data_IF_775817274683
#
_entry.id   IF_775817274683
#
_cell.length_a   1.000
_cell.length_b   1.000
_cell.length_c   1.000
_cell.angle_alpha   90.00
_cell.angle_beta   90.00
_cell.angle_gamma   90.00
#
_symmetry.space_group_name_H-M   'P 1'
#
loop_
_entity.id
_entity.type
_entity.pdbx_description
1 polymer ?
#
# COMPACT_ATOMS: atom_id res chain seq x y z
N UNK A 1 11.71 2.29 3.73
CA UNK A 1 11.17 0.75 4.84
C UNK A 1 9.90 1.54 5.20
N UNK A 2 9.06 -0.07 5.60
CA UNK A 2 8.09 -0.37 6.24
C UNK A 2 8.40 -0.23 7.41
N UNK A 3 7.86 0.55 8.63
CA UNK A 3 8.41 0.25 10.14
C UNK A 3 7.00 0.56 10.68
N UNK A 4 7.00 0.31 11.98
CA UNK A 4 5.71 0.39 13.09
C UNK A 4 5.74 1.98 13.04
N UNK A 5 6.83 2.61 12.71
CA UNK A 5 7.11 4.04 13.21
C UNK A 5 6.03 4.83 11.96
N UNK A 6 5.63 4.03 10.79
CA UNK A 6 5.03 4.72 9.34
C UNK A 6 5.74 4.49 8.17
N UNK A 7 5.04 4.58 6.96
CA UNK A 7 5.27 4.49 5.71
C UNK A 7 4.59 3.88 5.14
N UNK A 8 5.00 3.35 3.73
CA UNK A 8 3.96 3.12 2.96
C UNK A 8 3.21 1.70 3.60
N UNK A 9 1.99 2.26 3.61
CA UNK A 9 0.75 0.99 3.67
C UNK A 9 1.72 -0.27 2.77
N UNK A 10 1.45 -1.01 3.94
CA UNK A 10 1.69 -3.06 3.80
C UNK A 10 0.44 -3.99 3.83
N UNK A 11 -0.61 -3.30 4.38
CA UNK A 11 -2.06 -3.97 3.58
C UNK A 11 -3.01 -2.75 3.61
N UNK A 12 -4.12 -3.04 2.68
CA UNK A 12 -4.86 -1.92 2.01
C UNK A 12 -6.54 -2.91 1.55
N UNK A 13 -7.41 -2.15 1.58
CA UNK A 13 -8.97 -2.86 1.66
C UNK A 13 -9.51 -1.57 0.25
N UNK A 14 -9.93 -2.45 -0.38
CA UNK A 14 -11.02 -1.43 -1.05
C UNK A 14 -12.45 -0.85 -0.10
N UNK A 15 -12.75 0.14 -0.31
CA UNK A 15 -14.01 0.69 0.72
C UNK A 15 -14.95 1.27 -0.39
N UNK A 16 -16.38 1.42 0.04
CA UNK A 16 -17.13 2.08 -0.59
C UNK A 16 -17.14 3.34 0.14
N UNK A 17 -16.68 4.48 -0.18
CA UNK A 17 -17.41 6.02 0.11
C UNK A 17 -17.71 7.18 -0.20
N UNK A 18 -18.54 7.63 -0.75
CA UNK A 18 -19.14 8.48 -1.72
C UNK A 18 -18.67 9.82 -1.42
N UNK A 19 -18.65 10.24 -0.07
CA UNK A 19 -17.75 11.53 0.25
C UNK A 19 -16.74 11.92 0.32
N UNK A 20 -15.38 10.52 0.29
CA UNK A 20 -14.18 11.14 -0.31
C UNK A 20 -13.94 10.68 -1.72
N UNK A 21 -15.23 9.76 -2.80
CA UNK A 21 -14.74 9.98 -3.96
C UNK A 21 -15.19 11.69 -4.36
N UNK A 22 -16.42 12.06 -3.83
CA UNK A 22 -17.01 13.04 -4.42
C UNK A 22 -16.01 14.45 -3.92
N UNK A 23 -15.31 13.98 -3.10
CA UNK A 23 -13.99 14.94 -2.80
C UNK A 23 -12.64 15.18 -3.41
N UNK A 24 -11.84 13.84 -3.93
CA UNK A 24 -11.14 13.42 -4.71
C UNK A 24 -11.64 14.16 -6.27
N UNK A 25 -12.54 13.56 -6.93
CA UNK A 25 -13.01 14.32 -7.92
C UNK A 25 -13.13 15.83 -8.08
N UNK A 26 -13.62 16.16 -7.26
CA UNK A 26 -13.61 17.94 -7.29
C UNK A 26 -12.75 18.47 -6.65
N UNK A 27 -11.44 17.95 -6.40
CA UNK A 27 -10.05 18.18 -6.52
C UNK A 27 -9.44 18.40 -7.84
N UNK A 28 -9.50 16.99 -8.69
CA UNK A 28 -9.07 16.47 -9.44
C UNK A 28 -9.53 17.59 -10.72
N UNK A 29 -11.28 17.88 -10.77
CA UNK A 29 -11.44 18.75 -11.34
C UNK A 29 -11.05 20.24 -11.60
N UNK A 30 -10.92 20.78 -10.03
CA UNK A 30 -10.60 21.92 -9.64
C UNK A 30 -9.13 22.24 -10.37
N UNK A 31 -8.44 21.17 -10.43
CA UNK A 31 -6.79 20.70 -11.32
C UNK A 31 -7.15 21.53 -13.02
N UNK A 32 -8.13 21.43 -13.73
CA UNK A 32 -8.18 20.19 -14.66
C UNK A 32 -7.41 18.86 -15.02
N UNK A 33 -7.01 18.20 -14.51
CA UNK A 33 -6.67 17.26 -14.50
C UNK A 33 -6.67 15.78 -14.96
N UNK A 34 -5.86 15.40 -16.11
CA UNK A 34 -6.04 14.60 -17.17
C UNK A 34 -5.35 13.37 -17.08
N UNK A 35 -5.65 12.54 -16.74
CA UNK A 35 -4.62 10.96 -17.05
C UNK A 35 -4.58 10.09 -15.53
N UNK A 36 -3.94 9.14 -15.07
CA UNK A 36 -4.10 8.71 -13.56
C UNK A 36 -3.78 9.41 -12.10
N UNK A 37 -4.31 9.73 -11.48
CA UNK A 37 -3.94 10.60 -9.87
C UNK A 37 -4.43 9.42 -9.22
N UNK A 38 -3.75 9.34 -7.95
CA UNK A 38 -4.19 9.07 -6.88
C UNK A 38 -3.94 10.40 -5.48
N UNK A 39 -5.18 10.22 -4.73
CA UNK A 39 -5.57 11.72 -3.80
C UNK A 39 -5.74 10.78 -3.12
N UNK A 40 -4.76 11.31 -1.91
CA UNK A 40 -4.59 10.76 -0.44
C UNK A 40 -5.10 11.79 0.24
N UNK A 41 -5.86 10.78 1.41
CA UNK A 41 -6.66 11.87 2.36
C UNK A 41 -6.30 10.84 4.05
N UNK A 42 -6.46 11.71 4.80
CA UNK A 42 -6.14 11.04 6.30
C UNK A 42 -7.49 11.58 7.02
N UNK A 43 -8.06 9.99 7.62
CA UNK A 43 -9.19 10.71 8.49
C UNK A 43 -8.86 10.57 9.77
N UNK A 44 -9.40 11.49 10.47
CA UNK A 44 -9.72 11.78 12.11
C UNK A 44 -10.35 11.13 12.51
N UNK A 45 -10.38 10.16 13.17
CA UNK A 45 -11.54 9.53 13.72
C UNK A 45 -12.25 10.50 15.58
N UNK A 46 -11.44 11.70 15.59
CA UNK A 46 -12.10 12.26 16.43
C UNK A 46 -13.05 13.78 16.57
N UNK A 47 -12.83 14.15 15.26
CA UNK A 47 -13.53 15.30 14.12
C UNK A 47 -14.57 14.67 13.23
N UNK A 48 -14.15 13.31 13.00
CA UNK A 48 -15.08 12.40 11.28
C UNK A 48 -14.47 13.14 10.44
N UNK A 49 -13.21 13.94 10.36
CA UNK A 49 -13.62 14.73 8.85
C UNK A 49 -11.68 13.93 8.53
N UNK A 50 -11.88 14.42 6.74
CA UNK A 50 -11.08 13.77 5.44
C UNK A 50 -10.27 15.14 5.40
N UNK A 51 -8.69 14.95 5.69
CA UNK A 51 -7.76 15.89 5.37
C UNK A 51 -6.64 15.46 3.92
N UNK A 52 -7.06 16.40 3.24
CA UNK A 52 -6.16 15.84 1.98
C UNK A 52 -4.67 16.30 2.79
N UNK A 53 -4.10 15.20 2.09
CA UNK A 53 -2.59 14.93 2.12
C UNK A 53 -1.50 14.87 1.27
N UNK A 54 -1.56 14.55 -0.02
CA UNK A 54 -1.34 14.85 -1.32
C UNK A 54 -1.94 14.29 -2.56
N UNK A 55 -2.18 14.76 -3.50
CA UNK A 55 -2.09 14.28 -4.64
C UNK A 55 -0.88 13.84 -5.67
N UNK A 56 -0.83 12.62 -5.96
CA UNK A 56 0.18 11.48 -7.17
C UNK A 56 -0.46 12.01 -8.33
N UNK A 57 -0.26 12.92 -8.85
CA UNK A 57 -0.24 12.79 -10.85
C UNK A 57 0.13 11.37 -11.46
N UNK A 58 0.13 10.40 -10.93
CA UNK A 58 0.83 9.35 -11.34
C UNK A 58 1.09 7.77 -10.98
N UNK A 59 0.62 7.06 -11.76
CA UNK A 59 0.72 5.26 -11.19
C UNK A 59 1.37 5.40 -9.29
N UNK A 60 0.69 4.48 -8.69
CA UNK A 60 1.13 4.94 -7.16
C UNK A 60 1.27 3.19 -7.01
N UNK A 61 1.91 3.09 -5.72
CA UNK A 61 2.82 2.01 -4.90
C UNK A 61 1.83 1.21 -4.75
N UNK A 62 0.36 1.43 -4.34
CA UNK A 62 -0.92 0.37 -4.18
C UNK A 62 -1.45 0.04 -4.94
N UNK A 63 -1.03 -0.17 -6.49
CA UNK A 63 -1.70 0.19 -8.21
C UNK A 63 -2.69 -1.59 -8.11
N UNK A 64 -1.88 -2.47 -7.26
CA UNK A 64 -2.51 -3.64 -7.43
C UNK A 64 -4.12 -3.57 -6.90
N UNK A 65 -4.10 -2.97 -5.90
CA UNK A 65 -5.36 -3.40 -5.12
C UNK A 65 -6.90 -3.11 -6.26
N UNK A 66 -6.54 -1.59 -6.61
CA UNK A 66 -8.12 -1.64 -7.54
C UNK A 66 -7.97 -2.62 -8.81
N UNK A 67 -6.75 -2.58 -9.44
CA UNK A 67 -6.61 -3.53 -10.45
C UNK A 67 -7.31 -5.01 -9.88
N UNK A 68 -7.03 -5.66 -8.97
CA UNK A 68 -8.07 -6.64 -8.15
C UNK A 68 -9.28 -6.36 -7.69
N UNK A 69 -9.45 -5.09 -7.57
CA UNK A 69 -11.04 -4.54 -7.27
C UNK A 69 -11.42 -4.82 -8.86
N UNK A 70 -11.40 -4.87 -9.58
CA UNK A 70 -12.19 -5.02 -10.90
C UNK A 70 -11.48 -3.92 -11.78
N UNK A 71 -10.61 -2.92 -11.32
CA UNK A 71 -10.45 -1.48 -12.30
C UNK A 71 -8.84 -1.44 -12.79
N UNK A 72 -8.78 -2.03 -13.84
CA UNK A 72 -7.32 -2.19 -14.32
C UNK A 72 -6.95 -0.86 -15.01
N UNK A 73 -6.91 0.22 -14.42
CA UNK A 73 -5.80 1.62 -14.22
C UNK A 73 -5.05 1.72 -15.42
N UNK A 74 -3.98 0.82 -15.45
CA UNK A 74 -3.14 0.56 -16.59
C UNK A 74 -3.84 0.73 -17.83
N UNK A 75 -4.70 -0.56 -18.08
CA UNK A 75 -5.08 -0.31 -19.20
C UNK A 75 -6.25 0.75 -19.25
N UNK A 76 -7.23 1.62 -18.97
CA UNK A 76 -8.20 2.68 -18.86
C UNK A 76 -7.06 3.77 -19.34
N UNK A 77 -5.92 3.74 -18.67
CA UNK A 77 -5.29 4.64 -19.42
C UNK A 77 -4.31 4.60 -20.71
N UNK A 78 -4.11 3.43 -21.13
CA UNK A 78 -3.42 2.83 -22.50
C UNK A 78 -4.63 3.56 -23.50
N UNK A 79 -6.13 2.96 -23.20
CA UNK A 79 -7.11 3.10 -23.42
C UNK A 79 -7.45 5.05 -23.91
N UNK A 80 -7.55 6.10 -22.72
CA UNK A 80 -7.68 6.85 -23.12
C UNK A 80 -6.89 7.62 -23.47
N UNK A 81 -5.22 7.52 -23.84
CA UNK A 81 -4.44 7.63 -24.22
C UNK A 81 -4.48 7.43 -25.83
N UNK A 82 -5.03 6.39 -26.40
CA UNK A 82 -5.49 5.88 -27.69
C UNK A 82 -7.16 6.45 -28.42
N UNK A 83 -7.56 6.63 -27.59
CA UNK A 83 -9.03 7.51 -27.87
C UNK A 83 -10.31 6.52 -27.23
N UNK A 84 -9.68 5.52 -26.68
CA UNK A 84 -10.96 3.93 -26.70
C UNK A 84 -11.48 4.46 -25.47
N UNK A 85 -11.46 5.60 -24.27
CA UNK A 85 -12.49 5.53 -23.18
C UNK A 85 -13.66 6.60 -23.43
N UNK A 86 -14.67 5.46 -23.58
CA UNK A 86 -16.24 6.32 -23.79
C UNK A 86 -16.53 6.79 -22.33
N UNK A 87 -16.60 5.94 -21.51
CA UNK A 87 -16.89 6.53 -20.29
C UNK A 87 -16.52 6.07 -18.96
N UNK A 88 -16.36 6.93 -17.72
CA UNK A 88 -15.51 6.45 -16.64
C UNK A 88 -16.21 4.83 -15.84
N UNK A 89 -15.20 3.95 -15.50
CA UNK A 89 -15.02 3.14 -14.64
C UNK A 89 -15.74 3.18 -12.95
N UNK A 90 -16.75 3.09 -12.73
CA UNK A 90 -17.10 3.31 -10.82
C UNK A 90 -17.75 1.97 -10.54
N UNK A 91 -17.63 0.45 -11.12
CA UNK A 91 -18.16 -0.23 -10.27
C UNK A 91 -16.77 -0.98 -9.82
N UNK A 92 -16.73 -1.35 -8.98
CA UNK A 92 -15.57 -1.75 -8.19
C UNK A 92 -15.75 -3.26 -7.09
N UNK A 93 -15.20 -4.22 -7.13
CA UNK A 93 -15.54 -4.68 -5.65
C UNK A 93 -14.91 -4.41 -4.13
N UNK A 94 -16.06 -3.93 -3.43
CA UNK A 94 -15.60 -3.54 -2.34
C UNK A 94 -15.40 -4.89 -1.09
N UNK A 95 -14.79 -4.13 -0.26
CA UNK A 95 -13.74 -5.60 0.92
C UNK A 95 -12.59 -6.73 0.23
N UNK A 96 -12.04 -6.13 -0.90
CA UNK A 96 -11.59 -6.88 -1.41
C UNK A 96 -9.84 -6.22 -0.48
N UNK A 97 -8.97 -7.24 -0.24
CA UNK A 97 -7.87 -6.30 0.55
C UNK A 97 -6.88 -6.77 -0.50
N UNK A 98 -5.91 -6.61 -0.30
CA UNK A 98 -4.40 -6.89 -1.27
C UNK A 98 -2.80 -6.66 -0.11
N UNK A 99 -2.00 -7.28 0.04
CA UNK A 99 -1.15 -7.41 0.61
C UNK A 99 0.51 -6.55 0.51
N UNK A 100 1.19 -5.98 1.04
CA UNK A 100 2.49 -6.25 0.42
C UNK A 100 3.01 -6.90 1.41
N UNK A 101 3.73 -8.45 1.21
CA UNK A 101 4.40 -9.53 2.08
C UNK A 101 5.28 -9.00 1.99
N UNK A 102 6.45 -8.35 1.47
CA UNK A 102 7.56 -8.05 1.94
C UNK A 102 7.52 -6.89 3.15
N UNK A 103 6.22 -5.99 2.33
CA UNK A 103 6.38 -4.97 3.50
C UNK A 103 5.59 -5.23 5.00
N UNK A 104 4.82 -6.54 5.13
CA UNK A 104 4.60 -6.94 6.47
C UNK A 104 5.82 -7.28 6.73
N UNK A 105 6.56 -8.20 5.94
CA UNK A 105 7.82 -9.08 6.72
C UNK A 105 8.89 -7.73 7.36
N UNK A 106 8.62 -6.70 6.63
CA UNK A 106 9.54 -5.52 6.96
C UNK A 106 9.69 -4.73 8.16
N UNK A 107 7.99 -4.96 8.05
CA UNK A 107 6.99 -4.43 9.08
C UNK A 107 7.27 -5.41 10.59
N UNK A 108 7.53 -6.25 10.62
CA UNK A 108 7.04 -7.04 11.85
C UNK A 108 9.00 -7.50 12.03
N UNK A 109 9.69 -6.98 11.16
CA UNK A 109 11.14 -7.05 11.40
C UNK A 109 11.49 -5.59 12.01
N UNK A 110 10.79 -4.64 12.07
CA UNK A 110 10.65 -2.80 12.69
C UNK A 110 10.79 -2.88 14.15
N UNK A 111 9.29 -4.15 14.82
CA UNK A 111 9.10 -4.32 15.56
C UNK A 111 10.13 -4.91 16.34
N UNK A 112 11.30 -5.69 15.73
CA UNK A 112 12.06 -6.29 16.71
C UNK A 112 13.29 -5.66 17.27
N UNK A 113 13.77 -4.96 15.96
CA UNK A 113 14.38 -4.21 15.87
C UNK A 113 14.93 -2.36 16.17
N UNK A 114 13.42 -2.00 15.89
CA UNK A 114 13.54 -0.58 15.54
C UNK A 114 13.25 -0.18 17.28
N UNK A 115 13.73 1.08 17.90
CA UNK A 115 13.02 1.37 19.30
C UNK A 115 12.74 3.34 18.92
N UNK A 116 11.31 3.63 18.95
CA UNK A 116 11.36 5.01 18.49
C UNK A 116 10.55 5.66 19.84
N UNK A 117 11.76 6.57 20.11
CA UNK A 117 11.19 7.41 21.63
C UNK A 117 9.91 7.60 22.07
N UNK A 118 8.64 8.03 21.11
CA UNK A 118 7.39 8.84 20.83
C UNK A 118 6.32 7.82 20.55
N UNK A 119 6.88 6.67 19.58
CA UNK A 119 5.36 6.09 19.26
C UNK A 119 5.51 4.60 20.45
N UNK A 120 4.50 3.90 21.01
CA UNK A 120 4.60 3.11 21.28
C UNK A 120 4.42 1.57 20.74
N UNK A 121 5.32 1.00 20.78
CA UNK A 121 5.96 -0.76 19.96
C UNK A 121 4.78 -1.57 20.23
N UNK A 122 4.86 -2.01 18.85
CA UNK A 122 3.21 -3.04 18.86
C UNK A 122 4.00 -4.42 19.64
N UNK A 123 3.04 -5.30 20.19
CA UNK A 123 3.36 -6.82 20.59
C UNK A 123 3.61 -7.40 19.57
N UNK A 124 4.49 -7.90 19.26
CA UNK A 124 5.04 -9.08 18.17
C UNK A 124 4.10 -9.81 18.00
N UNK A 125 3.38 -10.68 18.66
CA UNK A 125 2.55 -12.06 18.28
C UNK A 125 1.14 -11.97 18.17
N UNK A 126 0.45 -10.63 18.75
CA UNK A 126 -0.87 -10.14 18.24
C UNK A 126 -0.88 -9.89 16.44
N UNK A 127 0.42 -8.71 16.36
CA UNK A 127 0.57 -8.40 14.61
C UNK A 127 1.10 -9.49 13.89
N UNK A 128 1.48 -10.95 14.08
CA UNK A 128 2.02 -11.78 13.64
C UNK A 128 0.71 -12.42 12.82
N UNK A 129 -0.44 -12.99 14.12
CA UNK A 129 -1.46 -13.88 14.14
C UNK A 129 -2.37 -12.46 13.29
N UNK A 130 -2.33 -11.45 13.56
CA UNK A 130 -3.64 -10.32 12.45
C UNK A 130 -3.28 -10.72 11.03
N UNK A 131 -1.80 -10.90 10.87
CA UNK A 131 -1.17 -10.91 9.48
C UNK A 131 -1.14 -12.18 8.80
N UNK A 132 -1.66 -13.18 9.95
CA UNK A 132 -1.62 -14.69 9.58
C UNK A 132 -2.88 -14.84 9.15
N UNK A 133 -3.58 -14.27 9.91
CA UNK A 133 -5.26 -14.58 9.69
C UNK A 133 -5.72 -13.65 8.22
N UNK A 134 -5.40 -12.41 7.68
CA UNK A 134 -5.42 -11.33 6.99
C UNK A 134 -4.88 -11.98 5.68
N UNK A 135 -3.84 -12.72 5.27
CA UNK A 135 -3.23 -13.75 4.42
C UNK A 135 -3.89 -14.99 4.13
N UNK A 136 -4.73 -15.30 5.10
CA UNK A 136 -5.45 -16.41 4.89
C UNK A 136 -6.79 -15.77 4.55
N UNK A 137 -7.80 -15.13 4.79
CA UNK A 137 -8.78 -14.70 4.67
C UNK A 137 -9.07 -13.98 3.16
N UNK A 138 -7.78 -13.20 3.35
CA UNK A 138 -7.48 -12.13 1.65
C UNK A 138 -6.26 -12.58 0.85
N UNK A 139 -6.15 -14.18 0.55
CA UNK A 139 -4.77 -14.06 -0.16
C UNK A 139 -4.36 -13.25 -1.70
N UNK A 140 -4.62 -12.10 -1.93
CA UNK A 140 -4.27 -11.01 -2.80
C UNK A 140 -2.77 -10.55 -2.61
N UNK A 141 -2.04 -10.11 -3.53
CA UNK A 141 -0.70 -9.55 -3.04
C UNK A 141 -0.37 -9.04 -4.45
N UNK A 142 0.68 -7.78 -3.76
CA UNK A 142 1.09 -6.81 -4.76
C UNK A 142 1.82 -7.60 -6.07
N UNK A 143 2.60 -8.40 -5.48
CA UNK A 143 4.11 -8.64 -6.32
C UNK A 143 3.50 -10.35 -6.98
N UNK A 144 2.82 -11.32 -6.12
CA UNK A 144 2.34 -12.42 -6.02
C UNK A 144 1.51 -12.90 -6.91
N UNK A 145 1.66 -13.02 -8.06
CA UNK A 145 0.62 -13.76 -9.01
C UNK A 145 1.09 -15.15 -9.49
N UNK A 146 0.06 -16.59 -9.66
CA UNK A 146 0.27 -17.68 -9.81
C UNK A 146 0.49 -17.65 -11.31
N UNK A 147 0.08 -16.68 -12.22
CA UNK A 147 0.54 -17.17 -13.86
C UNK A 147 1.68 -16.44 -14.54
N UNK A 148 2.25 -15.56 -13.47
CA UNK A 148 3.72 -14.80 -13.27
C UNK A 148 4.46 -14.29 -11.80
N UNK A 149 5.30 -15.85 -11.70
CA UNK A 149 5.56 -15.17 -10.15
C UNK A 149 6.60 -14.81 -10.04
N UNK A 150 7.63 -14.63 -11.16
CA UNK A 150 8.77 -13.62 -11.30
C UNK A 150 9.09 -12.18 -10.15
N UNK A 151 8.16 -11.40 -10.27
CA UNK A 151 8.30 -10.09 -9.67
C UNK A 151 8.22 -10.42 -7.97
N UNK A 152 7.52 -11.23 -7.75
CA UNK A 152 8.14 -11.81 -6.27
C UNK A 152 9.11 -12.79 -5.87
N UNK A 153 9.81 -13.30 -6.66
CA UNK A 153 11.01 -14.15 -6.55
C UNK A 153 12.06 -12.65 -7.00
N UNK A 154 11.99 -12.17 -7.74
CA UNK A 154 12.78 -10.88 -8.07
C UNK A 154 12.76 -10.28 -6.60
N UNK A 155 11.87 -9.38 -5.91
CA UNK A 155 11.96 -8.90 -4.32
C UNK A 155 12.31 -9.72 -3.49
N UNK A 156 11.82 -11.20 -3.39
CA UNK A 156 12.73 -12.18 -2.68
C UNK A 156 13.86 -12.33 -2.55
N UNK A 157 14.43 -12.48 -4.00
CA UNK A 157 16.01 -12.52 -4.03
C UNK A 157 16.73 -10.86 -3.41
N UNK A 158 15.84 -9.54 -3.96
CA UNK A 158 16.47 -8.31 -3.51
C UNK A 158 16.41 -8.42 -2.16
N UNK A 159 15.82 -8.76 -1.34
CA UNK A 159 15.82 -9.03 -0.05
C UNK A 159 16.92 -9.88 0.71
N UNK A 160 16.70 -11.15 0.63
CA UNK A 160 17.80 -12.11 0.37
C UNK A 160 19.80 -11.63 0.30
N UNK A 161 19.55 -10.58 -0.64
CA UNK A 161 20.71 -9.59 -0.53
C UNK A 161 21.21 -8.63 0.08
N UNK A 162 19.98 -8.03 0.90
CA UNK A 162 19.94 -7.33 1.71
C UNK A 162 20.44 -7.68 3.37
N UNK A 163 19.57 -8.75 3.20
CA UNK A 163 19.59 -9.72 4.90
C UNK A 163 21.45 -9.66 5.76
N UNK A 164 22.29 -9.59 4.68
CA UNK A 164 23.45 -10.30 5.60
C UNK A 164 23.84 -8.16 5.91
N UNK A 165 23.20 -7.31 5.22
CA UNK A 165 23.62 -6.16 6.04
C UNK A 165 22.93 -5.70 6.91
N UNK A 166 21.58 -6.27 7.27
CA UNK A 166 20.58 -6.14 8.30
C UNK A 166 20.92 -7.15 9.41
N UNK A 167 21.94 -8.21 8.88
CA UNK A 167 22.56 -8.90 10.23
C UNK A 167 23.79 -8.31 10.54
N UNK A 168 24.19 -7.62 10.16
CA UNK A 168 25.89 -6.92 10.54
C UNK A 168 25.35 -5.84 11.49
N UNK A 169 24.16 -5.03 10.91
CA UNK A 169 23.96 -3.63 11.85
C UNK A 169 23.46 -4.40 13.31
N UNK A 170 22.92 -5.49 13.06
CA UNK A 170 22.62 -6.03 14.67
C UNK A 170 23.58 -6.44 15.29
N UNK A 171 24.73 -7.30 14.58
CA UNK A 171 25.82 -7.78 15.36
C UNK A 171 26.42 -7.02 16.10
N UNK A 172 26.33 -5.11 15.29
CA UNK A 172 27.38 -4.58 15.67
C UNK A 172 26.81 -3.51 17.06
N UNK A 173 25.73 -3.89 17.61
CA UNK A 173 25.31 -3.13 18.82
C UNK A 173 25.76 -1.41 18.51
N UNK A 174 24.43 -0.78 18.94
CA UNK A 174 24.16 0.66 18.77
C UNK A 174 26.06 1.18 19.03
N UNK A 175 26.17 1.78 18.33
CA UNK A 175 27.39 3.01 18.78
C UNK A 175 27.44 3.48 19.82
N UNK A 176 27.62 3.52 20.77
CA UNK A 176 27.71 4.13 22.07
C UNK A 176 28.11 5.51 21.61
N UNK A 177 27.58 6.74 21.57
CA UNK A 177 28.81 7.97 21.48
C UNK A 177 27.64 8.69 22.94
#
# INVERSE_FOLDING_TARGET
SHSYAGGPSVYRTAIDDPSLEAAGLRLLEALDWHGPAMVEFKYDPVDGEFYLMEINPRFWGSLALPVTAGVDFPKLYYELATGGVDEPAFDYETGVGCHLLIGELSYLYSILTDDYAFIEKPALLPELVAIGRSVVTEPQFDYLALDDPRPFLCKLGALACELPSLTRDLLAGPLTS
#
